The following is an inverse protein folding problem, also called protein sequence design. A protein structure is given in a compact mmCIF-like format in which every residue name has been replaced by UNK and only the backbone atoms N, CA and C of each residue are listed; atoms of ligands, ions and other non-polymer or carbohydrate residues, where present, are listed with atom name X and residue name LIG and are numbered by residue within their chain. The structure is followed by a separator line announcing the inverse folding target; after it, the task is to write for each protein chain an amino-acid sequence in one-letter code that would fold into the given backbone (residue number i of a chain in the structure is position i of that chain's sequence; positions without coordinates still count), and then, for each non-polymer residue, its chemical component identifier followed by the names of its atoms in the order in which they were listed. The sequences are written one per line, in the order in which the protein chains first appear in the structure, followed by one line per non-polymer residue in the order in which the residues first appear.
data_IF_342725274993
#
_entry.id   IF_342725274993
#
_cell.length_a   1.000
_cell.length_b   1.000
_cell.length_c   1.000
_cell.angle_alpha   90.00
_cell.angle_beta   90.00
_cell.angle_gamma   90.00
#
_symmetry.space_group_name_H-M   'P 1'
#
loop_
_entity.id
_entity.type
_entity.pdbx_description
1 polymer ?
#
# COMPACT_ATOMS: atom_id res chain seq x y z
N UNK A 1 33.73 -55.11 49.58
CA UNK A 1 32.75 -54.21 49.02
C UNK A 1 32.93 -53.35 48.61
N UNK A 2 33.74 -51.85 49.12
CA UNK A 2 33.81 -50.53 48.66
C UNK A 2 34.34 -50.71 47.37
N UNK A 3 35.30 -51.74 47.03
CA UNK A 3 35.89 -51.52 45.33
C UNK A 3 35.19 -52.34 44.20
N UNK A 4 33.57 -52.79 44.89
CA UNK A 4 32.95 -53.27 44.10
C UNK A 4 31.69 -52.31 43.78
N UNK A 5 31.74 -51.75 44.56
CA UNK A 5 30.53 -50.42 44.82
C UNK A 5 31.59 -49.15 43.83
N UNK A 6 32.63 -49.11 43.95
CA UNK A 6 33.13 -48.02 43.40
C UNK A 6 33.05 -48.69 41.46
N UNK A 7 33.12 -49.83 40.99
CA UNK A 7 33.05 -49.83 39.68
C UNK A 7 31.85 -49.78 39.23
N UNK A 8 30.83 -50.26 39.83
CA UNK A 8 29.58 -50.05 39.48
C UNK A 8 29.26 -48.48 39.16
N UNK A 9 29.55 -47.67 40.14
CA UNK A 9 29.39 -46.19 40.04
C UNK A 9 30.64 -45.89 38.98
N UNK A 10 31.47 -46.21 38.50
CA UNK A 10 31.87 -46.12 37.37
C UNK A 10 31.77 -46.17 36.05
N UNK A 11 31.13 -47.69 35.86
CA UNK A 11 29.83 -47.60 34.71
C UNK A 11 28.78 -46.91 34.58
N UNK A 12 28.22 -46.81 35.83
CA UNK A 12 26.65 -46.17 35.48
C UNK A 12 26.99 -44.03 35.18
N UNK A 13 28.25 -43.79 35.57
CA UNK A 13 28.78 -42.64 35.12
C UNK A 13 29.20 -42.77 34.04
N UNK A 14 29.69 -44.07 33.28
CA UNK A 14 30.67 -43.97 31.88
C UNK A 14 29.06 -44.07 31.09
N UNK A 15 28.18 -44.55 31.74
CA UNK A 15 27.14 -45.18 30.51
C UNK A 15 26.21 -43.79 30.31
N UNK A 16 25.92 -42.99 31.67
CA UNK A 16 25.61 -41.47 31.87
C UNK A 16 26.06 -40.74 30.32
N UNK A 17 28.10 -40.99 30.87
CA UNK A 17 28.79 -39.87 30.03
C UNK A 17 28.49 -40.10 28.24
N UNK A 18 28.27 -41.13 27.93
CA UNK A 18 27.86 -42.12 26.29
C UNK A 18 26.42 -41.58 26.26
N UNK A 19 25.35 -41.56 26.81
CA UNK A 19 24.54 -41.17 26.41
C UNK A 19 23.68 -39.73 26.01
N UNK A 20 25.48 -38.88 27.42
CA UNK A 20 25.18 -36.95 26.78
C UNK A 20 25.95 -37.08 25.29
N UNK A 21 27.41 -37.70 24.94
CA UNK A 21 27.60 -37.53 23.73
C UNK A 21 26.96 -37.98 22.77
N UNK A 22 26.29 -38.67 22.77
CA UNK A 22 24.68 -39.09 21.66
C UNK A 22 24.08 -37.94 21.27
N UNK A 23 23.94 -37.19 23.05
CA UNK A 23 22.56 -35.96 22.78
C UNK A 23 23.37 -34.64 21.95
N UNK A 24 24.51 -34.68 22.10
CA UNK A 24 25.27 -33.52 22.67
C UNK A 24 25.49 -33.86 20.42
N UNK A 25 25.74 -34.83 20.00
CA UNK A 25 26.10 -35.14 18.65
C UNK A 25 25.08 -34.80 17.54
N UNK A 26 24.03 -35.36 18.39
CA UNK A 26 22.58 -35.07 17.66
C UNK A 26 21.96 -33.70 17.18
N UNK A 27 22.02 -32.97 18.54
CA UNK A 27 22.37 -31.19 18.53
C UNK A 27 23.23 -30.91 17.83
N UNK A 28 24.08 -30.98 17.54
CA UNK A 28 25.61 -30.44 17.00
C UNK A 28 24.84 -30.34 15.33
N UNK A 29 24.27 -31.77 14.99
CA UNK A 29 24.03 -32.15 13.42
C UNK A 29 22.79 -31.32 13.21
N UNK A 30 22.18 -31.13 14.13
CA UNK A 30 20.11 -30.77 13.91
C UNK A 30 21.20 -29.04 13.60
N UNK A 31 21.97 -28.59 14.67
CA UNK A 31 22.43 -27.13 14.77
C UNK A 31 23.34 -26.71 13.38
N UNK A 32 24.09 -27.46 13.17
CA UNK A 32 24.63 -26.92 11.62
C UNK A 32 23.63 -27.53 10.39
N UNK A 33 22.84 -28.28 10.63
CA UNK A 33 21.74 -27.74 9.61
C UNK A 33 20.69 -26.54 9.43
N UNK A 34 20.47 -26.05 10.72
CA UNK A 34 19.96 -25.18 10.79
C UNK A 34 20.93 -23.42 10.44
N UNK A 35 22.19 -23.83 10.79
CA UNK A 35 23.09 -23.20 10.25
C UNK A 35 23.54 -22.91 8.70
N UNK A 36 23.01 -24.26 7.92
CA UNK A 36 23.40 -23.97 6.52
C UNK A 36 22.03 -23.61 5.67
N UNK A 37 20.80 -23.89 6.32
CA UNK A 37 19.75 -23.34 6.30
C UNK A 37 19.52 -21.77 5.87
N UNK A 38 19.77 -21.09 7.29
CA UNK A 38 20.10 -19.54 7.35
C UNK A 38 21.11 -19.30 6.30
N UNK A 39 21.84 -19.96 6.16
CA UNK A 39 23.01 -19.41 5.40
C UNK A 39 22.58 -19.54 3.63
N UNK A 40 21.90 -20.07 3.09
CA UNK A 40 21.13 -20.35 2.13
C UNK A 40 20.05 -19.10 2.06
N UNK A 41 19.06 -19.33 2.77
CA UNK A 41 17.86 -18.16 2.94
C UNK A 41 18.43 -16.81 2.36
N UNK A 42 19.85 -16.62 3.65
CA UNK A 42 20.23 -14.52 3.45
C UNK A 42 20.60 -14.74 2.10
N UNK A 43 21.06 -16.09 1.43
CA UNK A 43 21.99 -15.73 -0.25
C UNK A 43 20.18 -15.70 -0.94
N UNK A 44 19.68 -16.34 -0.87
CA UNK A 44 18.17 -16.37 -1.84
C UNK A 44 17.38 -15.45 -1.76
N UNK A 45 17.64 -14.45 -1.11
CA UNK A 45 16.89 -13.53 -0.89
C UNK A 45 15.40 -13.37 -0.78
N UNK A 46 14.42 -14.56 -0.06
CA UNK A 46 13.61 -15.12 0.24
C UNK A 46 13.28 -15.38 1.79
N UNK A 47 13.18 -14.10 2.50
CA UNK A 47 13.12 -14.43 3.66
C UNK A 47 11.59 -13.83 4.56
N UNK A 48 10.79 -14.99 4.68
CA UNK A 48 9.83 -15.09 5.64
C UNK A 48 10.05 -14.93 6.98
N UNK A 49 10.49 -13.61 7.09
CA UNK A 49 11.12 -13.20 8.64
C UNK A 49 10.08 -13.22 9.87
N UNK A 50 9.74 -14.52 10.63
CA UNK A 50 9.71 -14.21 12.34
C UNK A 50 9.17 -15.65 12.52
N UNK A 51 9.09 -17.05 12.03
CA UNK A 51 8.52 -17.63 12.66
C UNK A 51 9.85 -18.90 12.77
N UNK A 52 11.30 -18.76 12.60
CA UNK A 52 12.62 -19.77 12.78
C UNK A 52 13.54 -18.61 14.31
N UNK A 53 13.03 -17.75 14.65
CA UNK A 53 14.20 -17.12 15.21
C UNK A 53 14.09 -17.46 16.69
N UNK A 54 12.85 -17.71 17.40
CA UNK A 54 12.38 -18.55 18.30
C UNK A 54 13.39 -19.48 19.00
N UNK A 55 13.04 -20.40 17.61
CA UNK A 55 13.88 -21.83 18.13
C UNK A 55 15.37 -21.92 18.07
N UNK A 56 15.73 -20.91 17.16
CA UNK A 56 17.47 -20.36 17.09
C UNK A 56 17.98 -20.38 18.54
N UNK A 57 17.37 -19.77 19.56
CA UNK A 57 17.66 -19.18 20.39
C UNK A 57 17.84 -19.67 21.47
N UNK A 58 16.76 -20.81 21.71
CA UNK A 58 16.98 -21.69 23.10
C UNK A 58 17.50 -22.98 22.87
N UNK A 59 18.07 -23.10 21.51
CA UNK A 59 19.12 -24.55 21.28
C UNK A 59 20.40 -24.33 21.53
N UNK A 60 20.79 -23.04 21.55
CA UNK A 60 22.28 -23.16 22.15
C UNK A 60 22.49 -23.23 23.93
N UNK A 61 21.20 -22.55 24.83
CA UNK A 61 21.41 -22.77 26.20
C UNK A 61 21.22 -24.57 26.07
N UNK A 62 20.46 -24.83 25.58
CA UNK A 62 20.46 -26.55 25.91
C UNK A 62 21.70 -27.34 25.14
N UNK A 63 22.37 -27.06 24.43
CA UNK A 63 23.47 -27.84 23.96
C UNK A 63 24.56 -27.23 25.27
N UNK A 64 24.93 -25.84 26.19
CA UNK A 64 25.48 -25.64 26.75
C UNK A 64 25.39 -26.44 28.43
N UNK A 65 23.92 -26.40 28.90
CA UNK A 65 23.02 -27.49 29.87
C UNK A 65 23.81 -28.74 29.66
N UNK A 66 23.32 -29.32 28.14
CA UNK A 66 24.05 -30.95 27.96
C UNK A 66 25.70 -30.52 28.15
N UNK A 67 26.73 -30.18 27.89
CA UNK A 67 28.02 -30.00 27.40
C UNK A 67 28.62 -30.17 29.31
N UNK A 68 28.03 -28.63 29.45
CA UNK A 68 28.42 -29.13 31.57
C UNK A 68 27.83 -29.97 32.13
N UNK A 69 26.50 -30.73 31.88
CA UNK A 69 26.30 -32.43 32.76
C UNK A 69 27.35 -33.35 32.30
N UNK A 70 27.78 -33.14 30.85
CA UNK A 70 29.27 -33.71 30.69
C UNK A 70 30.48 -34.01 30.99
N UNK A 71 30.87 -32.67 31.50
CA UNK A 71 31.96 -32.46 32.23
C UNK A 71 31.47 -32.08 33.81
N UNK A 72 30.40 -32.77 34.20
CA UNK A 72 30.40 -32.92 35.51
C UNK A 72 30.47 -34.29 35.53
N UNK A 73 30.04 -35.12 35.24
CA UNK A 73 29.77 -36.63 34.61
C UNK A 73 31.58 -36.75 34.72
N UNK A 74 32.66 -36.70 33.74
CA UNK A 74 33.79 -36.73 33.24
C UNK A 74 34.28 -36.03 34.65
N UNK A 75 34.33 -35.27 35.43
CA UNK A 75 34.73 -34.92 36.89
C UNK A 75 34.56 -35.82 38.02
N UNK A 76 33.09 -36.16 37.95
CA UNK A 76 32.79 -37.35 39.05
C UNK A 76 33.45 -38.78 38.61
N UNK A 77 33.74 -38.93 37.09
CA UNK A 77 34.87 -40.47 36.50
C UNK A 77 35.56 -40.01 37.34
N UNK A 78 36.32 -38.68 37.24
CA UNK A 78 37.66 -38.50 37.57
C UNK A 78 37.80 -38.75 39.08
N UNK A 79 36.52 -38.91 40.10
CA UNK A 79 37.17 -38.66 41.12
C UNK A 79 36.85 -40.22 41.94
N UNK A 80 36.08 -40.76 40.76
CA UNK A 80 35.52 -42.51 41.24
C UNK A 80 37.15 -43.15 40.76
N UNK A 81 37.82 -42.72 39.67
CA UNK A 81 39.26 -43.41 39.17
C UNK A 81 40.57 -43.35 40.50
N UNK A 82 40.38 -42.09 41.15
CA UNK A 82 41.39 -41.47 42.55
C UNK A 82 41.13 -42.13 43.14
N UNK A 83 40.05 -42.89 43.54
CA UNK A 83 39.35 -43.75 45.33
C UNK A 83 39.86 -45.10 44.56
N UNK A 84 40.60 -45.80 43.14
CA UNK A 84 40.21 -46.80 42.93
C UNK A 84 41.93 -47.32 43.21
N UNK A 85 42.34 -48.49 43.20
CA UNK A 85 43.46 -49.19 43.72
C UNK A 85 44.34 -49.13 42.02
N UNK A 86 45.70 -49.32 41.93
CA UNK A 86 45.96 -48.96 40.83
C UNK A 86 46.54 -50.00 40.17
N UNK A 87 45.82 -51.36 40.11
CA UNK A 87 45.49 -52.57 39.29
C UNK A 87 44.74 -51.48 37.85
N UNK A 88 43.22 -51.42 38.50
CA UNK A 88 42.32 -50.90 37.59
C UNK A 88 42.43 -50.00 36.98
N UNK A 89 42.82 -49.12 37.89
CA UNK A 89 43.13 -47.44 37.56
C UNK A 89 43.40 -46.72 35.91
N UNK A 90 44.68 -47.41 35.70
CA UNK A 90 45.27 -47.83 34.21
C UNK A 90 44.19 -47.39 33.23
N UNK A 91 43.88 -48.59 33.14
CA UNK A 91 42.26 -48.46 32.06
C UNK A 91 41.57 -47.38 32.06
N UNK A 92 40.87 -47.52 33.03
CA UNK A 92 39.89 -46.16 34.03
C UNK A 92 40.31 -44.80 33.14
N UNK A 93 41.85 -44.68 33.81
CA UNK A 93 42.27 -43.11 33.27
C UNK A 93 42.66 -42.89 31.61
N UNK A 94 42.73 -43.96 30.90
CA UNK A 94 42.63 -43.91 29.58
C UNK A 94 41.46 -43.84 29.13
N UNK A 95 40.45 -44.22 29.79
CA UNK A 95 38.85 -44.02 29.38
C UNK A 95 38.54 -42.79 29.67
N UNK A 96 38.72 -42.09 30.86
CA UNK A 96 38.31 -40.80 31.36
C UNK A 96 39.40 -39.38 30.44
N UNK A 97 40.43 -39.92 29.64
CA UNK A 97 41.36 -39.41 28.91
C UNK A 97 40.67 -38.90 27.57
N UNK A 98 39.87 -40.07 27.32
CA UNK A 98 39.48 -39.86 26.04
C UNK A 98 38.10 -39.06 25.99
N UNK A 99 37.70 -38.83 27.52
CA UNK A 99 36.18 -38.56 27.26
C UNK A 99 36.51 -37.04 27.34
N UNK A 100 37.61 -36.87 28.01
CA UNK A 100 38.01 -35.76 28.17
C UNK A 100 38.37 -34.69 26.98
N UNK A 101 39.11 -35.76 26.51
CA UNK A 101 39.40 -34.87 24.63
C UNK A 101 38.24 -34.60 24.05
N UNK A 102 37.38 -35.53 23.74
CA UNK A 102 36.27 -35.62 23.18
C UNK A 102 35.12 -34.02 23.64
N UNK A 103 35.06 -34.12 24.94
CA UNK A 103 34.42 -32.87 25.22
C UNK A 103 34.96 -31.24 24.99
N UNK A 104 36.75 -31.46 25.04
CA UNK A 104 37.15 -30.67 24.27
C UNK A 104 37.02 -30.08 23.41
N UNK A 105 36.86 -31.33 22.61
CA UNK A 105 36.74 -30.73 20.46
C UNK A 105 34.70 -30.58 20.42
N UNK A 106 34.02 -31.03 21.37
CA UNK A 106 32.53 -30.58 21.47
C UNK A 106 32.46 -29.23 21.93
N UNK A 107 33.67 -28.94 22.64
CA UNK A 107 33.43 -27.13 23.24
C UNK A 107 34.08 -26.28 22.19
N UNK A 108 34.98 -26.89 21.02
CA UNK A 108 35.54 -26.13 20.34
C UNK A 108 34.67 -26.01 19.04
N UNK A 109 33.89 -26.88 19.09
CA UNK A 109 33.30 -26.93 17.65
C UNK A 109 31.69 -26.15 18.23
N UNK A 110 31.51 -26.40 19.48
CA UNK A 110 30.38 -25.37 19.86
C UNK A 110 30.62 -24.02 19.93
N UNK A 111 31.87 -23.47 20.13
CA UNK A 111 32.28 -22.48 20.22
C UNK A 111 32.07 -21.69 18.81
N UNK A 112 32.89 -22.50 17.64
CA UNK A 112 32.85 -21.52 16.30
C UNK A 112 31.04 -22.45 15.77
N UNK A 113 30.21 -22.91 15.93
CA UNK A 113 28.88 -22.70 15.66
C UNK A 113 28.18 -21.66 16.36
N UNK A 114 28.74 -20.76 17.60
CA UNK A 114 27.99 -19.59 18.33
C UNK A 114 28.48 -18.88 17.48
N UNK A 115 29.78 -18.65 17.03
CA UNK A 115 30.62 -17.42 16.30
C UNK A 115 30.47 -17.38 14.98
N UNK A 116 29.79 -18.50 14.24
CA UNK A 116 29.42 -18.29 12.55
C UNK A 116 27.42 -17.96 12.96
N UNK A 117 26.79 -18.29 14.11
CA UNK A 117 25.38 -18.10 13.91
C UNK A 117 25.54 -16.43 14.34
N UNK A 118 26.68 -15.90 15.16
CA UNK A 118 26.49 -14.34 15.72
C UNK A 118 26.79 -13.73 14.40
N UNK A 119 27.84 -14.22 13.26
CA UNK A 119 28.35 -13.62 12.21
C UNK A 119 26.95 -14.02 11.34
N UNK A 120 26.19 -14.52 11.05
CA UNK A 120 25.39 -14.56 9.96
C UNK A 120 24.22 -13.74 10.78
N UNK A 121 23.49 -13.30 12.18
CA UNK A 121 22.75 -12.63 12.40
C UNK A 121 23.24 -11.08 12.45
N UNK A 122 24.31 -10.84 12.51
CA UNK A 122 25.02 -9.61 12.21
C UNK A 122 24.62 -9.11 10.91
N UNK A 123 25.36 -10.13 10.00
CA UNK A 123 24.85 -10.23 8.11
C UNK A 123 23.52 -9.85 8.00
N UNK A 124 22.73 -10.39 8.67
CA UNK A 124 21.07 -10.51 8.20
C UNK A 124 20.36 -9.10 8.97
N UNK A 125 20.99 -8.35 10.01
CA UNK A 125 20.52 -7.36 10.46
C UNK A 125 20.93 -6.40 9.69
N UNK A 126 22.24 -6.25 8.96
CA UNK A 126 22.58 -5.73 8.05
C UNK A 126 21.98 -5.51 7.30
N UNK A 127 21.74 -6.64 6.00
CA UNK A 127 20.99 -6.65 4.87
C UNK A 127 19.77 -6.08 5.34
N UNK A 128 18.99 -6.76 5.93
CA UNK A 128 17.49 -6.04 6.63
C UNK A 128 17.64 -4.70 6.58
N UNK A 129 18.23 -3.86 7.24
CA UNK A 129 18.54 -2.52 7.10
C UNK A 129 18.71 -2.09 5.80
N UNK A 130 19.32 -2.46 4.72
CA UNK A 130 19.84 -1.93 3.82
C UNK A 130 18.71 -2.57 2.49
N UNK A 131 18.15 -3.62 2.68
CA UNK A 131 16.83 -3.77 1.88
C UNK A 131 15.56 -3.09 2.36
N UNK A 132 15.45 -2.47 3.35
CA UNK A 132 14.29 -1.35 3.84
C UNK A 132 15.26 -0.02 3.20
N UNK A 133 16.11 0.41 3.38
CA UNK A 133 16.56 1.69 2.59
C UNK A 133 16.22 1.53 1.32
N UNK A 134 16.82 0.26 0.51
CA UNK A 134 16.32 0.50 -0.95
C UNK A 134 15.09 0.74 -0.92
N UNK A 135 14.00 -0.33 -0.37
CA UNK A 135 12.43 0.09 -0.68
C UNK A 135 12.58 1.32 -0.62
N UNK A 136 12.99 2.09 0.77
CA UNK A 136 11.95 2.77 0.87
C UNK A 136 12.88 4.38 -0.62
N UNK A 137 13.96 4.20 -0.65
CA UNK A 137 14.46 5.07 -2.22
C UNK A 137 13.50 4.88 -3.15
N UNK A 138 13.24 3.30 -3.39
CA UNK A 138 13.07 2.81 -4.79
C UNK A 138 10.95 3.74 -4.57
N UNK A 139 10.42 3.39 -3.31
CA UNK A 139 9.02 4.18 -3.13
C UNK A 139 9.18 5.74 -3.27
N UNK A 140 10.39 6.30 -2.76
CA UNK A 140 9.96 7.83 -2.78
C UNK A 140 10.23 7.73 -4.07
N UNK A 141 11.18 7.90 -4.98
CA UNK A 141 11.47 7.59 -6.33
C UNK A 141 10.03 7.30 -6.93
N UNK A 142 9.48 6.12 -7.25
CA UNK A 142 8.01 5.77 -8.22
C UNK A 142 6.86 6.41 -7.63
N UNK A 143 6.78 6.91 -6.10
CA UNK A 143 5.50 7.72 -5.88
C UNK A 143 5.29 8.65 -6.40
N UNK A 144 6.29 10.16 -6.67
CA UNK A 144 5.74 11.41 -7.35
C UNK A 144 5.83 11.00 -8.56
N UNK A 145 6.72 10.00 -9.09
CA UNK A 145 6.32 9.44 -10.71
C UNK A 145 4.79 8.78 -11.09
N UNK A 146 4.52 8.12 -10.06
CA UNK A 146 3.06 7.58 -10.53
C UNK A 146 1.95 8.45 -10.10
N UNK A 147 2.07 9.63 -9.28
CA UNK A 147 1.36 10.65 -8.69
C UNK A 147 1.37 11.93 -9.88
N UNK A 148 2.38 12.06 -10.91
CA UNK A 148 2.28 12.84 -11.97
C UNK A 148 2.00 12.36 -13.16
N UNK A 149 1.88 10.63 -13.06
CA UNK A 149 1.02 10.19 -14.37
C UNK A 149 -0.60 10.05 -14.08
N UNK A 150 -1.11 9.94 -12.67
CA UNK A 150 -2.33 10.29 -12.46
C UNK A 150 -2.76 11.53 -12.52
N UNK A 151 -2.08 12.56 -12.18
CA UNK A 151 -2.21 14.18 -12.32
C UNK A 151 -2.46 14.53 -13.90
N UNK A 152 -1.36 14.30 -14.96
CA UNK A 152 -1.77 14.21 -16.10
C UNK A 152 -2.85 13.62 -16.72
N UNK A 153 -3.05 12.31 -16.17
CA UNK A 153 -4.08 11.73 -16.60
C UNK A 153 -5.76 12.47 -16.51
N UNK A 154 -5.83 13.16 -15.01
CA UNK A 154 -6.58 14.05 -14.94
C UNK A 154 -6.99 15.05 -15.74
N UNK A 155 -5.50 15.87 -15.94
CA UNK A 155 -5.22 17.29 -16.71
C UNK A 155 -6.22 16.98 -18.16
N UNK A 156 -5.94 15.73 -18.70
CA UNK A 156 -6.17 15.31 -19.87
C UNK A 156 -7.57 15.15 -19.99
N UNK A 157 -8.34 14.65 -19.03
CA UNK A 157 -9.66 14.26 -18.65
C UNK A 157 -10.59 15.49 -18.34
N UNK A 158 -9.97 16.68 -18.11
CA UNK A 158 -10.72 17.63 -17.26
C UNK A 158 -9.86 18.57 -18.56
N UNK A 159 -9.26 18.37 -19.83
CA UNK A 159 -9.22 19.04 -20.67
C UNK A 159 -10.06 18.43 -21.90
N UNK A 160 -10.27 16.97 -22.29
CA UNK A 160 -11.68 17.05 -22.49
C UNK A 160 -13.11 16.80 -22.32
N UNK A 161 -13.28 17.18 -21.43
CA UNK A 161 -14.78 18.13 -20.46
C UNK A 161 -14.30 19.47 -21.13
N UNK A 162 -13.63 20.12 -20.88
CA UNK A 162 -13.72 21.65 -21.38
C UNK A 162 -14.12 21.79 -22.70
N UNK A 163 -13.38 21.16 -23.72
CA UNK A 163 -13.74 20.68 -24.87
C UNK A 163 -14.95 20.26 -25.61
N UNK A 164 -15.13 19.42 -24.73
CA UNK A 164 -16.60 18.85 -24.98
C UNK A 164 -18.04 20.25 -24.26
N UNK A 165 -17.68 20.85 -23.53
CA UNK A 165 -18.31 21.70 -23.31
C UNK A 165 -17.93 23.38 -24.11
N UNK A 166 -16.80 23.91 -24.73
CA UNK A 166 -16.76 24.73 -25.51
C UNK A 166 -17.56 24.09 -26.92
N UNK A 167 -17.30 22.81 -27.31
CA UNK A 167 -18.07 22.25 -28.61
C UNK A 167 -19.79 22.28 -28.52
N UNK A 168 -20.16 21.84 -27.43
CA UNK A 168 -21.56 22.34 -27.23
C UNK A 168 -21.81 23.71 -26.88
N UNK A 169 -21.05 25.01 -26.60
CA UNK A 169 -21.18 25.98 -26.22
C UNK A 169 -21.40 26.46 -27.95
N UNK A 170 -20.22 26.43 -28.42
CA UNK A 170 -20.17 26.91 -29.96
C UNK A 170 -21.47 25.92 -30.82
N UNK A 171 -21.90 24.81 -30.83
CA UNK A 171 -23.50 24.68 -31.34
C UNK A 171 -24.63 24.67 -30.80
N UNK A 172 -24.52 25.57 -29.39
CA UNK A 172 -25.72 26.13 -28.71
C UNK A 172 -25.82 27.81 -29.38
N UNK A 173 -24.76 29.00 -29.67
CA UNK A 173 -24.58 29.79 -29.87
C UNK A 173 -24.89 29.56 -31.56
N UNK A 174 -24.13 28.39 -32.50
CA UNK A 174 -24.85 28.10 -33.81
C UNK A 174 -26.31 27.81 -33.90
N UNK A 175 -26.63 27.30 -33.07
CA UNK A 175 -28.56 27.39 -32.99
C UNK A 175 -29.25 28.32 -32.49
N UNK A 176 -28.80 29.28 -31.70
CA UNK A 176 -29.06 30.09 -31.59
C UNK A 176 -28.62 31.26 -32.28
N UNK A 177 -28.10 31.54 -33.51
CA UNK A 177 -28.19 32.59 -34.36
C UNK A 177 -29.31 31.77 -35.43
N UNK A 178 -29.59 30.43 -36.01
CA UNK A 178 -30.32 30.09 -37.04
C UNK A 178 -31.94 30.50 -36.61
N UNK A 179 -31.99 30.30 -35.31
CA UNK A 179 -33.64 31.09 -34.43
C UNK A 179 -33.59 32.56 -34.08
N UNK A 180 -32.26 33.64 -34.46
CA UNK A 180 -32.18 34.70 -34.59
C UNK A 180 -32.78 35.35 -36.08
N UNK A 181 -32.00 34.56 -36.97
CA UNK A 181 -32.40 34.68 -38.36
C UNK A 181 -33.57 34.92 -38.39
N UNK A 182 -34.51 33.43 -37.92
CA UNK A 182 -35.65 33.45 -38.14
C UNK A 182 -36.58 34.25 -37.65
N UNK A 183 -35.79 34.67 -36.54
CA UNK A 183 -37.04 35.91 -35.77
C UNK A 183 -36.96 37.21 -36.68
N UNK A 184 -35.58 37.66 -37.28
CA UNK A 184 -35.49 38.57 -38.22
C UNK A 184 -36.13 38.59 -39.30
N UNK A 185 -36.38 37.13 -40.01
CA UNK A 185 -37.14 36.94 -40.59
C UNK A 185 -38.55 37.38 -40.64
N UNK A 186 -39.29 36.78 -39.91
CA UNK A 186 -40.66 36.78 -39.41
C UNK A 186 -40.84 38.26 -38.96
N UNK A 187 -39.69 39.07 -38.25
CA UNK A 187 -40.05 40.25 -37.97
C UNK A 187 -40.14 41.13 -39.06
N UNK A 188 -38.94 41.03 -40.28
CA UNK A 188 -38.97 41.66 -41.47
C UNK A 188 -40.62 41.55 -41.96
N UNK A 189 -41.38 40.21 -42.18
CA UNK A 189 -42.34 40.01 -42.44
C UNK A 189 -43.73 40.67 -42.18
N UNK A 190 -43.51 41.18 -40.33
CA UNK A 190 -44.39 41.95 -39.77
C UNK A 190 -44.11 43.23 -40.23
N UNK A 191 -43.23 43.35 -40.76
CA UNK A 191 -42.84 44.95 -40.82
C UNK A 191 -43.08 45.37 -42.44
N UNK A 192 -43.68 44.21 -43.52
CA UNK A 192 -43.99 44.44 -44.45
C UNK A 192 -45.74 44.53 -44.34
N UNK A 193 -46.04 43.85 -43.69
CA UNK A 193 -48.17 44.35 -42.82
C UNK A 193 -48.21 45.28 -42.27
N UNK A 194 -47.38 46.28 -41.67
CA UNK A 194 -47.73 47.62 -41.33
C UNK A 194 -48.38 48.27 -41.86
N UNK A 195 -47.47 48.37 -43.11
CA UNK A 195 -48.16 49.38 -43.91
C UNK A 195 -49.90 48.97 -43.90
N UNK A 196 -50.07 47.75 -44.33
CA UNK A 196 -51.35 47.54 -44.49
C UNK A 196 -52.75 47.16 -43.68
N UNK A 197 -52.32 47.26 -41.98
CA UNK A 197 -52.34 47.97 -40.97
C UNK A 197 -52.84 49.44 -41.18
N UNK A 198 -52.04 50.99 -41.14
CA UNK A 198 -52.06 51.63 -41.75
C UNK A 198 -52.92 51.66 -42.86
N UNK A 199 -53.20 51.51 -43.83
CA UNK A 199 -54.00 51.10 -45.37
C UNK A 199 -55.38 51.13 -44.51
N UNK A 200 -55.58 49.86 -43.69
CA UNK A 200 -56.86 49.68 -42.59
C UNK A 200 -57.41 50.59 -41.87
N UNK A 201 -56.21 51.11 -41.38
CA UNK A 201 -56.79 52.50 -39.93
C UNK A 201 -57.29 53.63 -40.65
N UNK A 202 -56.40 54.07 -41.79
CA UNK A 202 -56.93 55.18 -42.67
C UNK A 202 -58.33 54.97 -43.69
N UNK A 203 -58.71 53.55 -44.09
CA UNK A 203 -60.32 53.80 -44.36
C UNK A 203 -61.04 53.90 -43.71
N UNK A 204 -60.78 53.09 -42.19
CA UNK A 204 -61.73 53.67 -40.88
C UNK A 204 -62.12 55.03 -40.60
N UNK A 205 -61.15 55.75 -41.12
CA UNK A 205 -60.78 57.05 -40.64
C UNK A 205 -61.40 58.17 -41.36
N UNK A 206 -61.13 57.38 -43.04
CA UNK A 206 -62.14 58.13 -43.98
C UNK A 206 -63.30 58.19 -43.96
N UNK A 207 -63.91 56.74 -43.74
CA UNK A 207 -65.51 57.12 -43.41
C UNK A 207 -66.02 57.59 -42.31
N UNK A 208 -65.16 57.58 -41.18
CA UNK A 208 -65.60 58.85 -40.02
C UNK A 208 -65.30 60.30 -40.33
N UNK A 209 -64.91 60.56 -40.81
CA UNK A 209 -64.73 62.01 -41.31
C UNK A 209 -65.71 62.25 -42.20
N UNK A 210 -65.93 61.07 -43.24
CA UNK A 210 -67.09 62.12 -44.42
C UNK A 210 -68.37 62.32 -43.65
N UNK A 211 -68.54 60.97 -43.00
CA UNK A 211 -70.26 61.00 -41.76
C UNK A 211 -70.04 62.55 -41.23
N UNK A 212 -68.71 62.52 -40.17
CA UNK A 212 -68.86 64.14 -39.36
C UNK A 212 -68.93 65.22 -40.18
N UNK A 213 -68.12 65.10 -41.27
CA UNK A 213 -68.65 66.51 -42.38
C UNK A 213 -69.83 66.82 -43.12
N UNK A 214 -70.58 65.89 -43.30
CA UNK A 214 -71.69 65.51 -43.55
C UNK A 214 -72.64 66.63 -42.60
N UNK A 215 -72.30 65.77 -41.40
CA UNK A 215 -73.37 66.68 -40.33
C UNK A 215 -72.97 67.32 -39.71
N UNK A 216 -71.71 68.40 -39.95
CA UNK A 216 -71.47 69.80 -39.65
C UNK A 216 -71.84 70.84 -40.51
N UNK A 217 -72.01 70.01 -41.77
CA UNK A 217 -72.82 70.88 -43.02
C UNK A 217 -73.98 71.23 -43.10
N UNK A 218 -74.82 70.08 -42.53
CA UNK A 218 -76.02 70.05 -42.57
C UNK A 218 -76.45 70.53 -41.28
N UNK A 219 -75.78 70.93 -39.79
CA UNK A 219 -76.06 71.91 -38.89
C UNK A 219 -75.53 73.35 -39.36
N UNK A 220 -74.53 73.54 -40.09
CA UNK A 220 -74.24 74.82 -40.45
C UNK A 220 -75.13 75.78 -41.47
N UNK A 221 -75.68 74.62 -42.12
CA UNK A 221 -76.75 75.23 -43.47
C UNK A 221 -77.78 75.15 -42.48
N UNK A 222 -78.63 74.66 -41.87
CA UNK A 222 -79.61 74.87 -40.93
C UNK A 222 -79.38 76.02 -39.92
N UNK A 223 -78.35 76.33 -39.09
CA UNK A 223 -78.02 77.32 -38.41
C UNK A 223 -78.10 79.06 -39.17
N UNK A 224 -77.60 78.80 -40.31
CA UNK A 224 -77.30 79.79 -41.35
C UNK A 224 -78.92 80.15 -42.06
N UNK A 225 -79.83 79.57 -42.06
CA UNK A 225 -81.02 79.80 -42.34
C UNK A 225 -81.88 80.40 -41.05
N UNK A 226 -81.44 79.57 -40.48
CA UNK A 226 -82.23 80.27 -38.70
C UNK A 226 -81.87 81.79 -38.50
N UNK A 227 -80.55 82.06 -38.65
CA UNK A 227 -80.06 83.70 -38.40
C UNK A 227 -81.14 84.62 -39.45
N UNK A 228 -80.64 83.69 -40.81
CA UNK A 228 -81.55 84.41 -41.65
C UNK A 228 -82.93 84.85 -42.03
N UNK A 229 -83.39 83.81 -41.44
CA UNK A 229 -84.91 83.88 -40.80
C UNK A 229 -85.22 85.29 -39.72
N UNK A 230 -84.25 85.02 -38.44
CA UNK A 230 -84.63 86.17 -37.43
C UNK A 230 -83.72 87.12 -37.47
N UNK A 231 -82.92 87.72 -39.20
CA UNK A 231 -82.57 89.17 -38.95
C UNK A 231 -83.37 89.61 -40.13
N UNK A 232 -84.04 88.68 -41.00
CA UNK A 232 -84.98 89.32 -41.68
C UNK A 232 -86.69 89.79 -41.30
N UNK A 233 -86.54 89.18 -39.92
CA UNK A 233 -88.15 89.46 -39.93
C UNK A 233 -88.03 90.49 -38.07
#
# INVERSE_FOLDING_TARGET
MAAVSGLQQWEELRRRALRLETEVDSKLIAYNKVITEASISISTSEFSGAQESGKQSSLPEELESCLQQLSEANESMGRCVRELPPGDSTRMMHVLQRHRDVLHDYDKEFRKIRATIKELREREELLSSVRQDIGEYRNARTDPLLRERMAAANSLRTADQTLGNAAATFDSLRSQRTTYSGIATKLAGLRSRLPTIDSLMNRIQKRKKVESVILGLVAGVCGIVIVYFAVLR
#
